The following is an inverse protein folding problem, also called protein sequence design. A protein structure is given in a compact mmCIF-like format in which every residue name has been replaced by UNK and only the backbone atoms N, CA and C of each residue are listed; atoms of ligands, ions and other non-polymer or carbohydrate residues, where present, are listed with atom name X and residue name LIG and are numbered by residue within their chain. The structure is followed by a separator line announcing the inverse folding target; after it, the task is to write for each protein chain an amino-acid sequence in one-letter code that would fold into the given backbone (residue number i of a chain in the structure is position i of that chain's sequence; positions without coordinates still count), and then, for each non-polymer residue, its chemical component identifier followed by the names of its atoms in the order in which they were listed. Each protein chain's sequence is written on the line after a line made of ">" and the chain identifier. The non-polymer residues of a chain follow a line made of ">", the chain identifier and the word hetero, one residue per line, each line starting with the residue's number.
data_IF_107341872073
#
_entry.id   IF_107341872073
#
_cell.length_a   1.000
_cell.length_b   1.000
_cell.length_c   1.000
_cell.angle_alpha   90.00
_cell.angle_beta   90.00
_cell.angle_gamma   90.00
#
_symmetry.space_group_name_H-M   'P 1'
#
loop_
_entity.id
_entity.type
_entity.pdbx_description
1 polymer ?
#
# COMPACT_ATOMS: atom_id res chain seq x y z
N UNK A 1 18.41 6.22 -7.54
CA UNK A 1 17.53 6.51 -6.64
C UNK A 1 17.11 5.16 -5.71
N UNK A 2 16.90 4.77 -4.29
CA UNK A 2 16.39 4.60 -3.48
C UNK A 2 14.70 4.84 -3.61
N UNK A 3 13.71 4.14 -4.05
CA UNK A 3 11.98 4.08 -3.24
C UNK A 3 12.46 4.37 -1.79
N UNK A 4 11.39 5.89 -1.82
CA UNK A 4 11.12 6.40 -0.31
C UNK A 4 9.87 5.17 -0.03
N UNK A 5 9.12 4.95 1.57
CA UNK A 5 8.24 4.94 2.02
C UNK A 5 7.29 5.15 1.02
N UNK A 6 7.30 6.99 0.70
CA UNK A 6 6.28 7.60 0.44
C UNK A 6 6.01 6.89 -0.63
N UNK A 7 7.03 6.89 -1.11
CA UNK A 7 6.72 6.41 -2.91
C UNK A 7 5.93 5.08 -2.98
N UNK A 8 6.53 3.67 -2.01
CA UNK A 8 5.98 2.74 -2.14
C UNK A 8 4.27 3.01 -1.45
N UNK A 9 4.22 4.12 -0.62
CA UNK A 9 2.49 4.33 -0.21
C UNK A 9 1.89 4.74 -0.99
N UNK A 10 2.49 5.15 -2.06
CA UNK A 10 1.60 6.23 -2.87
C UNK A 10 1.15 4.94 -4.13
N UNK A 11 2.00 3.96 -4.60
CA UNK A 11 1.81 2.83 -5.45
C UNK A 11 1.03 1.98 -5.28
N UNK A 12 1.12 1.76 -3.60
CA UNK A 12 0.20 0.55 -3.24
C UNK A 12 -1.32 1.50 -2.71
N UNK A 13 -1.33 2.50 -2.77
CA UNK A 13 -2.57 3.07 -2.72
C UNK A 13 -3.28 3.16 -3.75
N UNK A 14 -2.67 3.41 -5.07
CA UNK A 14 -3.61 3.78 -6.72
C UNK A 14 -3.47 2.67 -6.66
N UNK A 15 -3.29 1.12 -6.78
CA UNK A 15 -3.06 -0.21 -6.66
C UNK A 15 -4.94 -0.74 -6.38
N UNK A 16 -4.97 -0.03 -4.91
CA UNK A 16 -5.69 -0.47 -3.92
C UNK A 16 -6.91 0.37 -4.54
N UNK A 17 -6.88 1.45 -5.41
CA UNK A 17 -8.06 2.23 -5.45
C UNK A 17 -8.27 1.23 -7.03
N UNK A 18 -7.70 1.24 -7.90
CA UNK A 18 -7.81 0.49 -9.00
C UNK A 18 -8.50 -0.88 -9.00
N UNK A 19 -8.09 -1.49 -7.75
CA UNK A 19 -9.04 -2.96 -7.59
C UNK A 19 -10.34 -2.83 -7.35
N UNK A 20 -10.74 -1.57 -6.06
CA UNK A 20 -11.78 -1.15 -5.61
C UNK A 20 -12.36 -0.54 -7.06
N UNK A 21 -12.15 -0.04 -7.50
CA UNK A 21 -12.86 0.60 -9.05
C UNK A 21 -13.68 -0.98 -10.11
N UNK A 22 -12.45 -1.53 -10.22
CA UNK A 22 -12.56 -2.95 -10.86
C UNK A 22 -13.78 -3.77 -10.46
N UNK A 23 -14.14 -3.60 -8.74
CA UNK A 23 -15.03 -4.47 -7.65
C UNK A 23 -14.48 -5.79 -7.57
N UNK A 24 -12.96 -5.48 -7.49
CA UNK A 24 -12.26 -6.86 -6.88
C UNK A 24 -12.10 -6.66 -5.71
N UNK A 25 -12.12 -5.70 -4.67
CA UNK A 25 -12.24 -5.80 -3.29
C UNK A 25 -13.14 -4.58 -3.04
N UNK A 26 -14.00 -4.89 -1.82
CA UNK A 26 -14.94 -4.34 -1.19
C UNK A 26 -14.73 -3.37 0.11
N UNK A 27 -13.58 -4.19 0.99
CA UNK A 27 -13.04 -3.52 2.13
C UNK A 27 -11.43 -2.84 1.38
N UNK A 28 -11.51 -1.24 1.53
CA UNK A 28 -10.68 -0.28 0.67
C UNK A 28 -9.68 -0.18 2.36
N UNK A 29 -10.38 -0.27 3.46
CA UNK A 29 -9.69 -0.19 4.73
C UNK A 29 -8.56 -1.43 4.89
N UNK A 30 -8.83 -2.56 4.97
CA UNK A 30 -7.83 -3.21 4.90
C UNK A 30 -6.71 -3.60 3.92
N UNK A 31 -7.07 -3.40 2.61
CA UNK A 31 -6.46 -3.34 1.43
C UNK A 31 -4.96 -2.31 1.49
N UNK A 32 -5.33 -1.11 2.18
CA UNK A 32 -4.93 0.26 2.22
C UNK A 32 -3.26 -0.21 3.28
N UNK A 33 -4.09 -0.84 4.78
CA UNK A 33 -3.20 -1.77 5.66
C UNK A 33 -2.13 -2.75 5.03
N UNK A 34 -2.22 -3.71 4.15
CA UNK A 34 -1.75 -4.69 3.30
C UNK A 34 -0.85 -3.26 2.80
N UNK A 35 -0.90 -2.65 1.98
CA UNK A 35 -0.13 -1.76 0.86
C UNK A 35 0.57 -1.27 1.91
N UNK A 36 0.31 -1.05 3.32
CA UNK A 36 0.91 -0.12 4.44
C UNK A 36 2.04 -1.48 4.87
N UNK A 37 1.73 -2.56 5.03
CA UNK A 37 2.66 -3.61 5.60
C UNK A 37 3.73 -4.06 4.64
N UNK A 38 3.39 -3.77 3.10
CA UNK A 38 4.43 -4.15 2.36
C UNK A 38 5.15 -2.69 1.72
N UNK A 39 4.35 -1.57 1.82
CA UNK A 39 5.38 -0.43 2.09
C UNK A 39 6.23 -0.09 3.41
N UNK A 40 6.22 -0.17 4.08
CA UNK A 40 7.17 -0.67 5.81
C UNK A 40 7.90 -1.81 5.33
N UNK A 41 9.08 -1.92 4.91
CA UNK A 41 9.99 -2.23 4.44
C UNK A 41 10.88 -3.02 5.60
N UNK A 42 11.79 -3.72 6.24
CA UNK A 42 12.08 -4.64 7.26
C UNK A 42 12.85 -3.96 8.08
N UNK A 43 13.57 -2.18 7.59
CA UNK A 43 13.63 -1.28 8.47
C UNK A 43 12.82 -0.44 8.91
N UNK A 44 11.83 -0.39 8.65
CA UNK A 44 10.52 0.38 8.73
C UNK A 44 9.96 -0.10 10.13
N UNK A 45 9.42 -1.70 10.33
CA UNK A 45 8.96 -2.46 11.05
C UNK A 45 9.62 -2.37 12.14
N UNK A 46 10.52 -1.96 12.63
CA UNK A 46 11.46 -1.67 14.36
C UNK A 46 11.24 -0.45 14.91
N UNK A 47 10.19 0.73 14.07
CA UNK A 47 10.80 1.89 14.93
C UNK A 47 8.79 2.24 15.35
#
# INVERSE_FOLDING_TARGET
>A
MKETFEDRMFLGSEAVYARMEAGEIFDVTAALEDARLEASGPDEQQQ
#
